data_IF_733573272994
#
_entry.id   IF_733573272994
#
_cell.length_a   1.000
_cell.length_b   1.000
_cell.length_c   1.000
_cell.angle_alpha   90.00
_cell.angle_beta   90.00
_cell.angle_gamma   90.00
#
_symmetry.space_group_name_H-M   'P 1'
#
loop_
_entity.id
_entity.type
_entity.pdbx_description
1 polymer ?
#
# COMPACT_ATOMS: atom_id res chain seq x y z
N UNK A 1 -8.79 5.38 -0.45
CA UNK A 1 -7.29 5.31 0.51
C UNK A 1 -6.39 5.84 -0.60
N UNK A 2 -5.99 4.60 -1.44
CA UNK A 2 -4.74 5.35 -1.87
C UNK A 2 -4.75 6.72 -2.06
N UNK A 3 -5.55 7.66 -2.82
CA UNK A 3 -5.84 8.92 -3.08
C UNK A 3 -5.51 10.37 -1.65
N UNK A 4 -6.31 9.66 -0.49
CA UNK A 4 -5.76 10.18 1.15
C UNK A 4 -4.34 9.99 1.56
N UNK A 5 -4.11 8.83 1.39
CA UNK A 5 -2.71 8.23 1.96
C UNK A 5 -1.58 8.82 0.95
N UNK A 6 -1.58 8.58 -0.54
CA UNK A 6 -0.47 9.55 -1.26
C UNK A 6 -0.62 10.92 -0.84
N UNK A 7 -1.56 11.43 -1.24
CA UNK A 7 -1.42 13.23 -0.75
C UNK A 7 -1.04 13.70 0.88
N UNK A 8 -1.16 13.18 1.38
CA UNK A 8 -0.81 12.74 2.94
C UNK A 8 0.70 12.74 2.99
N UNK A 9 0.75 11.70 2.18
CA UNK A 9 2.62 11.08 2.14
C UNK A 9 3.45 12.31 1.34
N UNK A 10 2.67 12.66 0.37
CA UNK A 10 3.12 13.65 -0.57
C UNK A 10 3.58 15.12 0.39
N UNK A 11 2.38 15.64 1.27
CA UNK A 11 2.51 16.79 2.01
C UNK A 11 3.27 16.88 3.18
N UNK A 12 2.87 15.51 4.01
CA UNK A 12 4.31 15.30 5.02
C UNK A 12 4.09 13.60 5.74
N UNK A 13 4.91 13.60 4.96
CA UNK A 13 6.07 12.18 5.03
C UNK A 13 6.20 11.76 6.13
N UNK A 14 6.80 12.73 6.93
CA UNK A 14 6.95 12.49 8.63
C UNK A 14 6.03 12.17 9.54
N UNK A 15 4.81 12.93 9.29
CA UNK A 15 3.51 12.95 10.51
C UNK A 15 2.82 11.92 10.07
N UNK A 16 3.41 11.39 8.74
CA UNK A 16 1.90 10.41 8.06
C UNK A 16 3.29 8.86 8.75
N UNK A 17 4.65 8.33 8.39
CA UNK A 17 5.52 7.68 8.46
C UNK A 17 5.40 7.48 10.20
N UNK A 18 5.61 8.22 10.74
CA UNK A 18 5.40 8.41 12.30
C UNK A 18 4.46 7.63 12.77
N UNK A 19 2.69 7.76 12.53
CA UNK A 19 1.81 6.55 12.95
C UNK A 19 1.67 5.02 12.26
N UNK A 20 2.62 5.16 11.97
CA UNK A 20 3.70 3.98 11.71
C UNK A 20 5.11 3.32 12.70
N UNK A 21 5.20 4.20 13.15
CA UNK A 21 6.80 4.01 13.98
C UNK A 21 7.81 4.38 13.37
N UNK A 22 8.04 4.58 11.99
CA UNK A 22 8.69 4.94 11.29
C UNK A 22 9.11 6.33 11.09
N UNK A 23 10.41 6.59 11.60
CA UNK A 23 11.26 7.87 11.34
C UNK A 23 12.27 8.09 9.82
N UNK A 24 12.25 8.74 9.16
CA UNK A 24 13.10 9.02 8.16
C UNK A 24 14.01 9.61 9.03
N UNK A 25 16.03 9.02 8.57
CA UNK A 25 16.54 9.44 8.65
C UNK A 25 17.43 10.60 7.41
N UNK A 26 17.66 11.92 7.50
CA UNK A 26 18.06 12.76 6.98
C UNK A 26 16.90 13.21 5.62
N UNK A 27 17.39 14.19 4.65
CA UNK A 27 16.74 14.28 3.55
C UNK A 27 15.94 13.30 2.61
N UNK A 28 17.53 12.57 2.37
CA UNK A 28 16.92 11.15 1.69
C UNK A 28 16.12 10.84 2.08
N UNK A 29 16.08 10.08 3.38
CA UNK A 29 14.97 9.16 3.50
C UNK A 29 13.63 9.67 3.43
N UNK A 30 13.51 11.15 3.68
CA UNK A 30 12.41 12.25 3.04
C UNK A 30 11.52 11.72 1.90
N UNK A 31 12.61 12.36 0.71
CA UNK A 31 12.64 11.83 -0.13
C UNK A 31 11.94 10.68 -0.98
N UNK A 32 12.81 9.41 -0.07
CA UNK A 32 11.96 8.05 -0.03
C UNK A 32 10.66 8.04 0.50
N UNK A 33 10.81 8.29 0.95
CA UNK A 33 8.88 8.58 1.85
C UNK A 33 7.77 9.02 0.98
N UNK A 34 8.13 10.14 0.37
CA UNK A 34 7.94 10.21 -0.71
C UNK A 34 7.57 9.94 -1.71
N UNK A 35 8.58 9.10 -2.33
CA UNK A 35 8.37 8.25 -3.64
C UNK A 35 7.86 7.33 -3.53
N UNK A 36 8.12 6.12 -2.14
CA UNK A 36 6.75 5.43 -2.09
C UNK A 36 6.29 5.11 -1.46
N UNK A 37 5.87 6.00 -0.66
CA UNK A 37 4.45 6.47 0.41
C UNK A 37 3.23 6.94 -0.51
N UNK A 38 3.76 8.09 -1.13
CA UNK A 38 3.24 9.15 -1.39
C UNK A 38 3.07 8.42 -3.15
N UNK A 39 3.94 8.89 -4.18
CA UNK A 39 3.85 8.69 -5.07
C UNK A 39 3.42 7.48 -5.51
N UNK A 40 3.93 6.20 -5.20
CA UNK A 40 3.67 4.22 -5.81
C UNK A 40 1.59 4.81 -5.34
N UNK A 41 1.42 5.21 -4.19
CA UNK A 41 -0.26 5.25 -3.52
C UNK A 41 -0.73 6.07 -4.69
N UNK A 42 -0.13 7.26 -5.42
CA UNK A 42 -0.64 8.21 -6.25
C UNK A 42 -1.31 7.69 -7.71
N UNK A 43 0.09 7.04 -8.13
CA UNK A 43 0.06 5.96 -9.35
C UNK A 43 -1.01 4.44 -9.15
N UNK A 44 -1.33 4.41 -7.92
CA UNK A 44 -2.17 2.97 -7.61
C UNK A 44 -3.28 3.79 -8.17
N UNK A 45 -3.75 5.27 -7.47
CA UNK A 45 -5.25 5.55 -7.02
C UNK A 45 -5.44 6.01 -8.91
N UNK A 46 -4.30 6.38 -9.54
CA UNK A 46 -4.26 6.40 -11.23
C UNK A 46 -4.86 5.61 -11.72
N UNK A 47 -4.38 4.34 -11.73
CA UNK A 47 -4.64 2.65 -12.32
C UNK A 47 -5.97 2.59 -11.90
N UNK A 48 -6.28 2.62 -10.47
CA UNK A 48 -7.52 2.22 -10.20
C UNK A 48 -8.72 3.03 -10.95
N UNK A 49 -8.84 4.55 -10.96
CA UNK A 49 -9.59 5.28 -10.93
C UNK A 49 -9.93 5.33 -12.81
N UNK A 50 -8.81 4.50 -13.47
CA UNK A 50 -8.57 3.95 -15.09
C UNK A 50 -9.51 3.07 -15.06
N UNK A 51 -9.03 1.81 -14.23
CA UNK A 51 -10.22 0.49 -14.03
C UNK A 51 -11.33 0.88 -13.99
N UNK A 52 -11.54 1.84 -13.24
CA UNK A 52 -13.40 2.14 -12.89
C UNK A 52 -13.85 2.54 -14.26
N UNK A 53 -13.26 3.85 -14.85
CA UNK A 53 -13.66 4.85 -16.04
C UNK A 53 -13.17 4.12 -17.67
N UNK A 54 -12.57 2.20 -17.39
CA UNK A 54 -11.85 2.34 -19.12
C UNK A 54 -11.64 0.40 -18.54
N UNK A 55 -13.06 -0.30 -18.92
CA UNK A 55 -13.05 -1.72 -18.67
C UNK A 55 -11.61 -2.15 -19.19
N UNK A 56 -10.76 -1.98 -20.29
CA UNK A 56 -9.58 -2.63 -20.15
C UNK A 56 -8.42 -2.83 -19.22
N UNK A 57 -8.48 -1.52 -18.22
CA UNK A 57 -8.00 -1.15 -17.46
C UNK A 57 -8.04 -2.05 -15.84
N UNK A 58 -9.36 -2.26 -15.77
CA UNK A 58 -9.77 -3.20 -14.45
C UNK A 58 -9.10 -4.27 -14.49
N UNK A 59 -8.88 -5.08 -14.66
CA UNK A 59 -7.66 -6.94 -14.63
C UNK A 59 -6.63 -6.06 -14.19
N UNK A 60 -6.16 -5.05 -14.98
CA UNK A 60 -4.55 -4.77 -14.73
C UNK A 60 -4.80 -3.84 -13.02
N UNK A 61 -5.85 -3.02 -13.00
CA UNK A 61 -5.93 -2.59 -11.78
C UNK A 61 -5.95 -3.59 -10.37
N UNK A 62 -6.74 -4.46 -10.26
CA UNK A 62 -6.96 -5.92 -9.67
C UNK A 62 -5.40 -6.52 -9.62
N UNK A 63 -4.87 -6.99 -10.64
CA UNK A 63 -3.90 -7.08 -10.26
C UNK A 63 -2.54 -6.19 -9.64
N UNK A 64 -2.83 -5.23 -9.71
CA UNK A 64 -2.05 -4.72 -8.95
C UNK A 64 -2.14 -4.15 -7.51
N UNK A 65 -3.80 -4.40 -7.43
CA UNK A 65 -3.82 -4.33 -5.61
C UNK A 65 -3.17 -5.80 -5.52
N UNK A 66 -3.67 -6.87 -5.98
CA UNK A 66 -3.24 -7.96 -5.35
C UNK A 66 -2.21 -8.28 -5.11
N UNK A 67 -1.07 -8.06 -6.01
CA UNK A 67 0.47 -7.89 -6.16
C UNK A 67 0.77 -6.80 -4.97
N UNK A 68 0.46 -5.67 -4.68
CA UNK A 68 0.80 -4.72 -3.85
C UNK A 68 0.60 -4.79 -2.74
N UNK A 69 -1.08 -5.51 -1.69
CA UNK A 69 -1.18 -5.78 -0.79
C UNK A 69 -0.86 -7.03 -0.32
N UNK A 70 -1.20 -7.99 -0.94
CA UNK A 70 0.24 -9.27 -1.01
C UNK A 70 1.37 -9.17 -0.70
N UNK A 71 2.08 -8.56 -1.31
CA UNK A 71 3.66 -7.83 -0.96
C UNK A 71 3.69 -7.34 0.23
N UNK A 72 2.52 -6.42 0.72
CA UNK A 72 2.99 -6.20 2.51
C UNK A 72 2.66 -7.32 2.91
N UNK A 73 1.39 -8.00 2.85
CA UNK A 73 0.78 -9.48 3.51
C UNK A 73 2.40 -10.24 3.45
N UNK A 74 2.88 -10.44 2.78
CA UNK A 74 4.03 -11.29 2.68
C UNK A 74 5.66 -10.63 3.54
N UNK A 75 5.68 -9.49 3.51
CA UNK A 75 6.46 -8.35 4.51
C UNK A 75 5.60 -8.75 6.51
N UNK A 76 4.38 -8.50 6.17
CA UNK A 76 4.21 -8.74 7.53
C UNK A 76 4.77 -10.12 8.23
N UNK A 77 4.37 -10.82 7.31
CA UNK A 77 4.48 -12.38 7.73
C UNK A 77 6.19 -12.60 7.87
N UNK A 78 6.87 -12.37 6.73
CA UNK A 78 8.78 -12.39 6.85
C UNK A 78 9.13 -11.74 8.75
N UNK A 79 8.60 -10.33 8.86
CA UNK A 79 8.77 -9.88 9.97
C UNK A 79 8.19 -10.84 11.43
N UNK A 80 7.16 -11.49 11.44
CA UNK A 80 6.29 -12.30 12.39
C UNK A 80 7.22 -13.20 12.35
N UNK A 81 7.93 -13.93 11.61
CA UNK A 81 8.63 -14.98 11.62
C UNK A 81 10.25 -14.89 11.94
N UNK A 82 10.75 -13.29 12.09
CA UNK A 82 11.59 -12.81 12.56
C UNK A 82 11.90 -12.49 14.20
N UNK A 83 10.53 -11.97 14.49
CA UNK A 83 10.45 -12.09 15.83
C UNK A 83 9.97 -10.60 16.11
N UNK A 84 9.65 -9.54 14.86
CA UNK A 84 9.79 -8.56 14.95
C UNK A 84 8.50 -7.92 16.13
N UNK A 85 8.35 -6.95 16.64
CA UNK A 85 7.32 -6.60 17.47
C UNK A 85 6.76 -5.26 16.70
N UNK A 86 5.82 -4.67 16.33
CA UNK A 86 5.05 -3.54 15.77
C UNK A 86 3.75 -3.28 16.67
N UNK A 87 3.70 -2.12 16.26
CA UNK A 87 2.93 -1.00 16.95
C UNK A 87 1.30 -1.66 16.54
N UNK A 88 -0.11 -1.08 17.22
CA UNK A 88 -0.97 -1.62 17.17
C UNK A 88 -1.82 -1.09 15.70
N UNK A 89 -1.32 0.10 15.75
CA UNK A 89 -1.19 0.53 14.26
C UNK A 89 -0.81 -0.37 12.93
N UNK A 90 0.41 -1.00 12.79
CA UNK A 90 0.61 -1.20 11.92
C UNK A 90 -0.07 -2.98 12.13
N UNK A 91 -0.35 -3.76 12.99
CA UNK A 91 -1.64 -4.64 12.66
C UNK A 91 -2.46 -4.49 12.70
N UNK A 92 -3.61 -3.59 12.51
CA UNK A 92 -4.77 -2.78 11.60
C UNK A 92 -4.39 -2.71 10.64
N UNK A 93 -3.23 -2.10 10.06
CA UNK A 93 -2.86 -2.18 8.03
C UNK A 93 -2.58 -3.70 7.74
N UNK A 94 -1.87 -4.66 8.72
CA UNK A 94 -2.04 -5.67 8.08
C UNK A 94 -2.66 -6.51 8.19
N UNK A 95 -4.03 -5.77 8.98
CA UNK A 95 -5.47 -7.18 8.68
C UNK A 95 -6.39 -6.53 7.41
N UNK A 96 -6.19 -5.15 7.54
CA UNK A 96 -6.61 -4.75 6.00
C UNK A 96 -6.08 -4.95 5.00
N UNK A 97 -4.76 -4.84 4.53
CA UNK A 97 -3.86 -5.25 3.47
C UNK A 97 -4.05 -6.59 3.06
N UNK A 98 -4.27 -7.79 3.95
CA UNK A 98 -4.75 -9.23 3.86
C UNK A 98 -6.38 -9.62 3.46
N UNK A 99 -7.27 -8.52 3.82
CA UNK A 99 -8.41 -8.53 3.17
C UNK A 99 -8.55 -8.36 2.14
N UNK A 100 -7.64 -6.62 1.64
CA UNK A 100 -7.39 -6.41 0.35
C UNK A 100 -7.02 -7.29 -0.94
N UNK A 101 -5.85 -8.08 -0.44
CA UNK A 101 -5.23 -9.36 -1.25
C UNK A 101 -6.40 -10.03 -1.54
N UNK A 102 -6.59 -10.66 -0.51
CA UNK A 102 -7.93 -11.72 -0.79
C UNK A 102 -9.05 -11.31 -1.77
N UNK A 103 -9.46 -10.54 -1.66
CA UNK A 103 -10.88 -9.75 -2.81
C UNK A 103 -10.17 -9.32 -4.22
N UNK A 104 -8.95 -8.98 -4.16
CA UNK A 104 -8.75 -8.53 -5.48
C UNK A 104 -7.82 -9.61 -6.28
N UNK A 105 -7.62 -10.88 -5.24
CA UNK A 105 -6.71 -11.90 -5.91
C UNK A 105 -7.96 -13.14 -6.84
N UNK A 106 -9.28 -12.94 -5.83
CA UNK A 106 -10.08 -13.42 -5.59
C UNK A 106 -10.86 -13.07 -7.20
N UNK A 107 -11.28 -11.40 -6.93
CA UNK A 107 -11.48 -11.23 -8.67
C UNK A 107 -10.88 -10.96 -9.58
N UNK A 108 -9.51 -11.45 -9.58
CA UNK A 108 -8.57 -11.30 -10.66
C UNK A 108 -8.63 -12.72 -11.29
N UNK A 109 -8.91 -13.71 -10.66
CA UNK A 109 -9.19 -15.11 -10.75
C UNK A 109 -10.56 -15.63 -11.24
N UNK A 110 -10.97 -14.70 -11.17
CA UNK A 110 -13.02 -14.84 -12.32
C UNK A 110 -12.64 -13.85 -13.34
N UNK A 111 -11.72 -13.53 -13.73
CA UNK A 111 -11.62 -13.01 -15.01
C UNK A 111 -10.30 -13.49 -15.70
N UNK A 112 -9.94 -14.55 -15.43
CA UNK A 112 -9.60 -15.88 -16.09
C UNK A 112 -10.19 -16.61 -16.31
#
# INVERSE_FOLDING_TARGET
MFVAFGLWSITDPVGMTARLGVSPEGISGVFEMRGIYGGVSLGAAALCALGVAIKRFEFPALCFIAAYMGGYVFGRAASYFYGDSALASNWQFAGFELVMFILSAWLVSREL
#
